data_IF_016591174911
#
_entry.id   IF_016591174911
#
_cell.length_a   1.000
_cell.length_b   1.000
_cell.length_c   1.000
_cell.angle_alpha   90.00
_cell.angle_beta   90.00
_cell.angle_gamma   90.00
#
_symmetry.space_group_name_H-M   'P 1'
#
loop_
_entity.id
_entity.type
_entity.pdbx_description
1 polymer ?
#
# COMPACT_ATOMS: atom_id res chain seq x y z
N UNK A 1 -61.53 -30.16 -22.11
CA UNK A 1 -61.45 -28.64 -21.82
C UNK A 1 -63.06 -28.43 -22.80
N UNK A 2 -63.35 -26.92 -22.14
CA UNK A 2 -64.85 -26.48 -22.87
C UNK A 2 -63.73 -25.17 -23.61
N UNK A 3 -64.62 -25.45 -24.97
CA UNK A 3 -64.11 -25.11 -26.18
C UNK A 3 -64.67 -23.68 -25.95
N UNK A 4 -64.14 -22.75 -26.43
CA UNK A 4 -64.17 -21.21 -26.72
C UNK A 4 -64.11 -20.90 -27.78
N UNK A 5 -64.57 -19.68 -28.54
CA UNK A 5 -64.51 -19.01 -29.86
C UNK A 5 -64.17 -17.45 -29.50
N UNK A 6 -63.44 -17.16 -30.35
CA UNK A 6 -63.40 -15.53 -30.50
C UNK A 6 -63.46 -15.15 -32.14
N UNK A 7 -64.19 -13.94 -32.29
CA UNK A 7 -64.29 -12.95 -33.04
C UNK A 7 -63.58 -12.62 -33.67
N UNK A 8 -62.97 -12.71 -34.72
CA UNK A 8 -61.30 -11.90 -35.43
C UNK A 8 -62.09 -11.57 -36.95
N UNK A 9 -61.66 -10.16 -37.05
CA UNK A 9 -61.81 -9.91 -38.29
C UNK A 9 -60.65 -10.77 -39.70
N UNK A 10 -61.33 -10.98 -40.34
CA UNK A 10 -60.76 -12.19 -41.68
C UNK A 10 -59.75 -11.43 -42.14
N UNK A 11 -58.97 -10.09 -42.16
CA UNK A 11 -57.54 -9.60 -42.25
C UNK A 11 -56.69 -10.48 -41.45
N UNK A 12 -57.04 -10.31 -40.03
CA UNK A 12 -55.98 -10.80 -38.82
C UNK A 12 -56.33 -12.21 -38.78
N UNK A 13 -57.14 -12.88 -39.45
CA UNK A 13 -57.22 -14.28 -39.38
C UNK A 13 -56.01 -15.05 -40.42
N UNK A 14 -56.62 -14.43 -41.49
CA UNK A 14 -55.58 -14.43 -42.46
C UNK A 14 -53.73 -14.18 -42.01
N UNK A 15 -53.73 -13.27 -41.14
CA UNK A 15 -51.99 -12.91 -40.74
C UNK A 15 -51.91 -14.16 -39.59
N UNK A 16 -52.76 -14.64 -38.31
CA UNK A 16 -52.76 -15.61 -37.66
C UNK A 16 -52.01 -17.04 -38.42
N UNK A 17 -52.86 -17.25 -39.57
CA UNK A 17 -52.92 -18.46 -40.53
C UNK A 17 -51.10 -18.52 -40.73
N UNK A 18 -51.12 -17.35 -41.32
CA UNK A 18 -49.36 -17.02 -41.38
C UNK A 18 -48.25 -17.22 -40.49
N UNK A 19 -48.38 -16.82 -39.18
CA UNK A 19 -48.01 -16.47 -38.12
C UNK A 19 -47.85 -17.81 -37.53
N UNK A 20 -49.15 -18.59 -37.48
CA UNK A 20 -48.97 -20.17 -36.82
C UNK A 20 -48.04 -20.80 -38.27
N UNK A 21 -48.28 -20.79 -39.32
CA UNK A 21 -47.28 -21.60 -39.92
C UNK A 21 -45.85 -20.82 -39.72
N UNK A 22 -45.35 -20.25 -39.55
CA UNK A 22 -43.60 -19.65 -39.38
C UNK A 22 -43.37 -20.24 -38.52
N UNK A 23 -44.26 -20.33 -36.87
CA UNK A 23 -43.87 -20.77 -35.81
C UNK A 23 -44.14 -22.41 -35.54
N UNK A 24 -44.70 -22.54 -36.54
CA UNK A 24 -45.42 -24.21 -36.87
C UNK A 24 -45.98 -24.81 -35.32
N UNK A 25 -47.26 -23.89 -35.37
CA UNK A 25 -48.19 -24.02 -34.01
C UNK A 25 -49.67 -24.12 -34.62
N UNK A 26 -50.54 -24.96 -33.79
CA UNK A 26 -51.62 -24.41 -34.08
C UNK A 26 -52.60 -22.96 -33.71
N UNK A 27 -53.13 -22.53 -34.63
CA UNK A 27 -53.98 -21.23 -33.74
C UNK A 27 -54.54 -21.17 -32.70
N UNK A 28 -54.59 -22.25 -31.99
CA UNK A 28 -55.44 -22.24 -30.31
C UNK A 28 -53.74 -22.09 -29.45
N UNK A 29 -52.85 -23.32 -30.00
CA UNK A 29 -51.58 -22.74 -29.16
C UNK A 29 -51.08 -21.64 -28.67
N UNK A 30 -50.92 -21.29 -30.52
CA UNK A 30 -50.13 -20.02 -30.50
C UNK A 30 -51.12 -18.89 -29.80
N UNK A 31 -52.29 -18.88 -29.58
CA UNK A 31 -52.97 -17.39 -28.66
C UNK A 31 -52.93 -17.89 -27.55
N UNK A 32 -52.71 -19.17 -27.22
CA UNK A 32 -52.49 -19.50 -25.68
C UNK A 32 -51.09 -18.57 -25.05
N UNK A 33 -50.07 -19.12 -25.69
CA UNK A 33 -48.93 -19.21 -26.16
C UNK A 33 -48.44 -17.21 -26.02
N UNK A 34 -49.50 -16.47 -26.65
CA UNK A 34 -49.23 -15.01 -26.94
C UNK A 34 -49.80 -14.73 -25.31
N UNK A 35 -51.13 -15.02 -24.90
CA UNK A 35 -51.78 -14.91 -23.64
C UNK A 35 -50.60 -14.89 -22.75
N UNK A 36 -49.98 -16.28 -22.20
CA UNK A 36 -48.78 -16.28 -21.57
C UNK A 36 -47.70 -15.52 -21.62
N UNK A 37 -47.50 -14.83 -23.31
CA UNK A 37 -46.13 -14.13 -23.61
C UNK A 37 -46.29 -12.56 -22.69
N UNK A 38 -47.89 -12.32 -22.88
CA UNK A 38 -48.11 -10.85 -22.47
C UNK A 38 -48.21 -10.61 -21.08
N UNK A 39 -48.62 -11.79 -20.59
CA UNK A 39 -48.89 -11.58 -18.99
C UNK A 39 -47.66 -12.01 -18.32
N UNK A 40 -46.58 -12.80 -19.14
CA UNK A 40 -45.03 -12.96 -18.77
C UNK A 40 -43.67 -11.58 -18.73
N UNK A 41 -44.24 -10.75 -19.81
CA UNK A 41 -43.64 -9.68 -20.38
C UNK A 41 -44.21 -8.61 -19.36
N UNK A 42 -45.65 -8.59 -19.61
CA UNK A 42 -46.20 -7.56 -18.99
C UNK A 42 -46.42 -6.39 -19.82
N UNK A 43 -46.02 -6.37 -21.28
CA UNK A 43 -45.93 -5.81 -22.48
C UNK A 43 -47.54 -5.46 -23.00
N UNK A 44 -48.30 -3.98 -22.99
CA UNK A 44 -49.54 -4.06 -23.57
C UNK A 44 -49.53 -3.99 -25.13
N UNK A 45 -50.13 -5.45 -25.93
CA UNK A 45 -49.69 -4.94 -27.36
C UNK A 45 -50.18 -4.04 -27.89
N UNK A 46 -50.98 -3.26 -27.21
CA UNK A 46 -51.80 -1.99 -27.81
C UNK A 46 -50.61 -0.41 -28.07
N UNK A 47 -49.82 -0.88 -27.13
CA UNK A 47 -48.88 0.33 -26.71
C UNK A 47 -47.51 -0.36 -27.03
N UNK A 48 -47.51 -1.35 -27.86
CA UNK A 48 -45.92 -1.99 -28.10
C UNK A 48 -45.01 -0.79 -28.98
N UNK A 49 -45.88 -0.38 -29.63
CA UNK A 49 -45.60 0.32 -30.86
C UNK A 49 -43.92 1.19 -30.42
N UNK A 50 -44.27 1.64 -29.42
CA UNK A 50 -42.88 2.49 -28.35
C UNK A 50 -42.25 2.17 -27.90
N UNK A 51 -42.33 0.54 -27.24
CA UNK A 51 -41.31 0.09 -26.50
C UNK A 51 -40.87 -0.83 -27.50
N UNK A 52 -39.71 -1.00 -28.28
CA UNK A 52 -38.56 -1.91 -28.78
C UNK A 52 -37.56 -2.38 -27.39
N UNK A 53 -37.96 -3.36 -27.42
CA UNK A 53 -36.71 -3.84 -26.36
C UNK A 53 -35.33 -3.68 -26.40
N UNK A 54 -35.02 -3.72 -28.28
CA UNK A 54 -33.65 -3.07 -28.93
C UNK A 54 -33.61 -1.66 -28.01
N UNK A 55 -34.30 -0.81 -28.48
CA UNK A 55 -34.15 0.66 -27.95
C UNK A 55 -33.97 0.52 -26.23
N UNK A 56 -34.52 -0.35 -25.47
CA UNK A 56 -34.58 -0.08 -24.13
C UNK A 56 -32.88 -0.84 -23.40
N UNK A 57 -32.51 -1.18 -24.18
CA UNK A 57 -30.71 -2.17 -23.99
C UNK A 57 -29.94 -1.13 -24.65
N UNK A 58 -30.18 0.08 -26.05
CA UNK A 58 -29.52 1.15 -25.74
C UNK A 58 -29.06 1.83 -25.41
N UNK A 59 -30.19 2.23 -24.42
CA UNK A 59 -30.68 3.46 -23.75
C UNK A 59 -29.74 2.82 -22.48
N UNK A 60 -30.06 1.30 -21.81
CA UNK A 60 -29.12 0.99 -20.91
C UNK A 60 -27.55 1.03 -20.97
N UNK A 61 -26.92 0.48 -22.34
CA UNK A 61 -25.88 0.70 -22.84
C UNK A 61 -25.23 2.46 -22.61
N UNK A 62 -25.73 3.00 -22.59
CA UNK A 62 -25.45 4.25 -22.71
C UNK A 62 -25.20 5.25 -21.17
N UNK A 63 -26.39 4.61 -20.29
CA UNK A 63 -26.26 4.90 -19.42
C UNK A 63 -24.89 4.17 -18.74
N UNK A 64 -24.37 2.92 -18.42
CA UNK A 64 -23.26 1.98 -18.43
C UNK A 64 -22.18 2.79 -18.69
N UNK A 65 -22.32 2.97 -20.32
CA UNK A 65 -21.01 3.99 -20.66
C UNK A 65 -20.82 5.49 -19.81
N UNK A 66 -22.27 6.19 -19.25
CA UNK A 66 -21.81 7.49 -18.86
C UNK A 66 -21.30 6.95 -17.65
N UNK A 67 -21.68 5.99 -16.94
CA UNK A 67 -21.11 5.58 -15.47
C UNK A 67 -20.25 5.41 -15.29
N UNK A 68 -19.24 4.91 -16.38
CA UNK A 68 -18.14 4.21 -16.32
C UNK A 68 -17.22 5.39 -16.27
N UNK A 69 -17.47 6.30 -17.47
CA UNK A 69 -16.39 7.28 -17.66
C UNK A 69 -16.71 8.32 -16.12
N UNK A 70 -17.99 8.60 -15.83
CA UNK A 70 -17.70 9.21 -14.28
C UNK A 70 -17.05 8.68 -13.40
N UNK A 71 -16.83 7.46 -13.08
CA UNK A 71 -16.05 6.77 -11.82
C UNK A 71 -14.49 6.46 -12.76
N UNK A 72 -14.17 6.61 -13.87
CA UNK A 72 -12.90 6.97 -14.43
C UNK A 72 -12.15 8.60 -14.32
N UNK A 73 -13.49 9.61 -14.60
CA UNK A 73 -13.01 10.56 -14.29
C UNK A 73 -12.40 11.34 -12.69
N UNK A 74 -14.01 10.98 -12.26
CA UNK A 74 -13.88 11.98 -10.68
C UNK A 74 -13.21 10.59 -9.56
N UNK A 75 -12.79 9.38 -9.90
CA UNK A 75 -12.46 8.35 -8.93
C UNK A 75 -11.11 8.06 -9.20
N UNK A 76 -10.66 6.85 -10.39
CA UNK A 76 -9.87 6.61 -10.84
C UNK A 76 -8.76 7.36 -11.06
N UNK A 77 -8.92 8.61 -11.71
CA UNK A 77 -7.80 9.54 -12.26
C UNK A 77 -7.25 10.21 -11.12
N UNK A 78 -8.13 10.88 -9.92
CA UNK A 78 -7.56 11.97 -8.84
C UNK A 78 -7.11 11.08 -8.18
N UNK A 79 -7.37 8.91 -7.92
CA UNK A 79 -6.90 8.11 -7.34
C UNK A 79 -5.58 7.92 -7.93
N UNK A 80 -5.47 7.85 -9.09
CA UNK A 80 -4.16 7.37 -9.75
C UNK A 80 -2.64 8.55 -9.22
N UNK A 81 -3.82 9.91 -9.29
CA UNK A 81 -2.84 10.88 -8.93
C UNK A 81 -1.75 11.08 -7.95
N UNK A 82 -3.16 10.92 -6.29
CA UNK A 82 -2.69 10.91 -5.32
C UNK A 82 -1.69 9.97 -5.07
N UNK A 83 -1.67 8.69 -5.70
CA UNK A 83 -0.77 7.44 -5.38
C UNK A 83 0.23 7.73 -6.19
N UNK A 84 0.40 8.67 -7.23
CA UNK A 84 2.05 8.82 -7.64
C UNK A 84 2.40 10.33 -7.16
N UNK A 85 1.55 10.65 -6.41
CA UNK A 85 2.33 11.95 -5.53
C UNK A 85 2.57 11.36 -3.88
N UNK A 86 2.00 10.63 -3.60
CA UNK A 86 2.33 9.47 -2.73
C UNK A 86 3.39 9.13 -2.51
N UNK A 87 4.03 7.83 -3.86
CA UNK A 87 5.16 7.98 -4.31
C UNK A 87 6.29 8.70 -4.07
N UNK A 88 5.96 9.89 -4.91
CA UNK A 88 6.99 11.13 -5.42
C UNK A 88 7.37 11.25 -3.47
N UNK A 89 6.26 11.59 -2.49
CA UNK A 89 7.06 12.32 -1.79
C UNK A 89 8.12 11.47 -0.75
N UNK A 90 7.55 9.90 -0.74
CA UNK A 90 8.02 9.11 -0.13
C UNK A 90 8.90 8.94 -0.40
N UNK A 91 9.43 8.69 -1.48
CA UNK A 91 10.99 8.74 -2.27
C UNK A 91 11.59 10.02 -1.72
N UNK A 92 11.37 10.96 -1.75
CA UNK A 92 12.44 12.40 -1.51
C UNK A 92 11.88 12.41 0.00
N UNK A 93 11.18 11.87 0.90
CA UNK A 93 11.26 11.82 2.53
C UNK A 93 12.24 10.69 2.37
N UNK A 94 12.05 9.77 2.43
CA UNK A 94 13.19 8.80 2.11
C UNK A 94 15.09 8.91 1.95
N UNK A 95 15.54 9.78 0.67
CA UNK A 95 16.02 10.37 0.31
C UNK A 95 16.54 11.25 1.53
N UNK A 96 15.73 12.03 1.86
CA UNK A 96 16.31 13.35 2.74
C UNK A 96 16.82 12.16 4.09
N UNK A 97 15.67 11.62 4.86
CA UNK A 97 16.00 10.44 5.98
C UNK A 97 17.26 9.85 5.68
N UNK A 98 17.58 9.11 4.93
CA UNK A 98 19.27 8.43 4.30
C UNK A 98 19.93 9.94 4.78
N UNK A 99 20.21 10.41 3.86
CA UNK A 99 20.72 11.53 3.91
C UNK A 99 21.58 12.06 5.77
N UNK A 100 20.63 12.42 6.25
CA UNK A 100 20.15 13.07 7.62
C UNK A 100 20.89 11.73 8.68
N UNK A 101 20.43 10.28 8.40
CA UNK A 101 21.59 9.66 9.39
C UNK A 101 22.27 8.99 8.64
N UNK A 102 22.76 9.48 7.38
CA UNK A 102 24.45 9.32 6.77
C UNK A 102 25.17 10.34 8.33
N UNK A 103 24.44 11.65 7.93
CA UNK A 103 25.50 12.85 8.61
C UNK A 103 25.10 12.45 9.88
N UNK A 104 24.33 12.29 10.60
CA UNK A 104 24.26 11.86 12.00
C UNK A 104 25.55 10.84 12.30
N UNK A 105 25.10 9.84 11.83
CA UNK A 105 26.36 8.53 11.60
C UNK A 105 28.03 9.49 11.44
N UNK A 106 28.39 10.14 10.79
CA UNK A 106 29.35 10.60 10.84
C UNK A 106 29.78 11.84 12.11
N UNK A 107 28.98 12.56 12.66
CA UNK A 107 28.86 13.50 13.50
C UNK A 107 29.45 12.76 14.90
N UNK A 108 28.58 11.67 14.78
CA UNK A 108 29.12 10.82 16.05
C UNK A 108 29.99 10.07 15.78
N UNK A 109 30.75 9.30 14.67
CA UNK A 109 32.27 8.69 14.77
C UNK A 109 33.21 9.86 15.21
N UNK A 110 33.04 11.28 14.43
CA UNK A 110 34.14 12.19 14.72
C UNK A 110 33.87 12.63 16.06
N UNK A 111 32.32 13.02 16.53
CA UNK A 111 32.55 12.83 18.42
C UNK A 111 33.30 11.94 18.94
N UNK A 112 32.78 10.32 18.55
CA UNK A 112 33.82 9.97 19.11
C UNK A 112 35.52 9.60 19.25
N UNK A 113 35.83 9.94 17.91
CA UNK A 113 37.46 10.30 17.54
C UNK A 113 37.54 11.62 18.58
N UNK A 114 37.34 12.08 18.73
CA UNK A 114 37.52 13.63 19.51
C UNK A 114 37.43 12.99 20.83
N UNK A 115 36.44 12.46 21.24
CA UNK A 115 36.72 12.04 22.69
C UNK A 115 37.46 10.85 22.98
N UNK A 116 37.85 9.73 21.86
CA UNK A 116 38.78 9.08 22.13
C UNK A 116 40.53 9.63 22.32
N UNK A 117 40.58 10.61 21.57
CA UNK A 117 41.65 11.42 21.61
C UNK A 117 42.31 12.18 22.83
N UNK A 118 40.96 12.86 23.58
CA UNK A 118 40.73 13.27 24.91
C UNK A 118 41.39 12.15 25.86
N UNK A 119 40.58 11.35 25.58
CA UNK A 119 40.90 10.20 26.73
C UNK A 119 42.56 9.51 26.77
N UNK A 120 42.77 9.51 25.20
CA UNK A 120 44.42 8.67 25.49
C UNK A 120 45.21 9.70 26.15
N UNK A 121 44.84 11.35 25.23
CA UNK A 121 45.89 12.36 26.47
C UNK A 121 45.94 12.46 27.87
N UNK A 122 44.98 12.13 28.34
CA UNK A 122 44.51 12.46 29.91
C UNK A 122 45.25 11.07 30.56
N UNK A 123 45.12 9.72 29.85
CA UNK A 123 45.69 8.54 30.10
C UNK A 123 46.88 8.87 30.43
N UNK A 124 47.72 9.38 29.18
CA UNK A 124 48.92 9.48 28.75
C UNK A 124 49.58 10.70 29.90
N UNK A 125 49.01 11.71 30.00
CA UNK A 125 49.58 12.57 31.16
C UNK A 125 49.30 11.81 32.32
N UNK A 126 48.28 11.07 32.88
CA UNK A 126 48.08 10.12 34.20
C UNK A 126 49.52 9.30 34.58
N UNK A 127 49.96 8.17 33.27
CA UNK A 127 50.82 7.71 33.30
C UNK A 127 52.37 8.37 33.37
N UNK A 128 52.66 9.92 32.78
CA UNK A 128 53.57 10.40 33.08
C UNK A 128 53.82 10.46 34.32
N UNK A 129 52.64 11.20 35.05
CA UNK A 129 52.36 11.65 36.97
C UNK A 129 52.97 10.25 37.52
N UNK A 130 52.36 9.25 37.55
CA UNK A 130 52.37 7.70 38.25
C UNK A 130 53.99 7.26 37.82
N UNK A 131 54.88 7.24 36.72
CA UNK A 131 56.33 7.03 36.57
C UNK A 131 56.73 7.97 37.33
N UNK A 132 56.34 9.38 37.64
CA UNK A 132 57.11 10.45 38.15
C UNK A 132 57.05 10.06 39.92
N UNK A 133 56.13 10.09 39.96
CA UNK A 133 55.56 9.50 41.75
C UNK A 133 56.29 8.17 41.92
N UNK A 134 56.24 7.08 41.18
CA UNK A 134 57.22 5.90 41.13
C UNK A 134 58.43 6.30 41.63
N UNK A 135 59.28 7.03 40.42
CA UNK A 135 60.69 7.85 40.73
C UNK A 135 61.04 8.69 42.14
N UNK A 136 59.89 9.20 42.37
CA UNK A 136 60.38 10.15 43.27
C UNK A 136 59.98 9.09 44.75
N UNK A 137 59.29 8.03 44.94
CA UNK A 137 59.01 6.67 45.91
C UNK A 137 60.19 6.18 45.92
N UNK A 138 61.34 5.94 45.15
CA UNK A 138 62.61 5.00 44.98
C UNK A 138 63.92 5.88 45.05
N UNK A 139 63.55 7.42 45.26
CA UNK A 139 64.64 8.08 45.50
C UNK A 139 64.41 8.63 46.81
N UNK A 140 63.02 8.45 47.41
CA UNK A 140 62.73 9.15 49.16
C UNK A 140 63.53 7.75 49.79
N UNK A 141 63.07 6.20 49.43
CA UNK A 141 64.01 5.02 49.75
C UNK A 141 65.47 5.16 49.83
N UNK A 142 65.41 5.28 48.83
CA UNK A 142 67.43 6.03 48.59
C UNK A 142 67.61 6.56 49.72
N UNK A 143 67.58 7.58 49.81
CA UNK A 143 67.90 8.81 51.42
C UNK A 143 67.51 8.04 52.10
N UNK A 144 65.85 7.28 52.84
CA UNK A 144 65.90 6.83 53.81
C UNK A 144 66.95 5.59 54.02
N UNK A 145 67.01 4.82 53.64
CA UNK A 145 67.87 3.35 53.89
C UNK A 145 68.74 3.63 52.63
N UNK A 146 69.99 4.08 52.78
CA UNK A 146 71.45 4.47 51.91
C UNK A 146 71.97 2.90 51.91
N UNK A 147 72.10 2.12 53.42
CA UNK A 147 72.85 1.21 52.72
C UNK A 147 71.97 -0.30 52.86
N UNK A 148 70.32 -0.22 52.10
CA UNK A 148 69.50 -1.40 51.93
C UNK A 148 69.31 -2.68 53.51
N UNK A 149 69.42 -1.61 54.56
CA UNK A 149 69.33 -2.50 55.40
C UNK A 149 68.45 -3.39 56.17
N UNK A 150 67.00 -2.43 55.63
CA UNK A 150 65.48 -2.67 55.89
C UNK A 150 65.22 -3.19 54.36
N UNK A 151 65.64 -3.74 53.30
CA UNK A 151 64.98 -4.36 52.37
C UNK A 151 64.22 -3.46 51.85
N UNK A 152 63.63 -2.05 52.12
CA UNK A 152 62.56 -1.63 51.74
C UNK A 152 62.90 -0.78 50.37
N UNK A 153 64.25 -0.80 49.65
CA UNK A 153 64.19 -0.58 48.32
C UNK A 153 64.12 -1.80 47.57
N UNK A 154 64.45 -3.15 47.87
CA UNK A 154 63.61 -3.84 46.73
C UNK A 154 62.48 -4.60 47.15
N UNK A 155 61.81 -4.21 48.17
CA UNK A 155 60.40 -4.38 48.41
C UNK A 155 59.32 -3.15 47.10
N UNK A 156 59.79 -1.79 47.53
CA UNK A 156 59.26 -0.88 46.58
C UNK A 156 59.52 -1.41 45.05
N UNK A 157 60.43 -1.72 44.33
CA UNK A 157 61.35 -2.11 43.34
C UNK A 157 60.13 -3.24 42.52
N UNK A 158 59.86 -4.59 43.65
CA UNK A 158 59.25 -5.43 43.77
C UNK A 158 57.46 -4.91 43.22
N UNK A 159 57.15 -4.12 43.98
CA UNK A 159 55.75 -3.45 44.01
C UNK A 159 55.44 -2.74 42.70
N UNK A 160 56.50 -2.15 41.87
CA UNK A 160 55.98 -1.13 40.88
C UNK A 160 56.42 -1.70 39.53
N UNK A 161 56.87 -3.35 39.45
CA UNK A 161 57.15 -4.42 38.33
C UNK A 161 56.06 -5.03 37.85
#
# INVERSE_FOLDING_TARGET
MKKKSILIKEFHHKELVKISKTFGSQYGDLIESMILYFKKTGINPVEAINENPAAMVKVLDKRIVSFLKVQERDILKPLRNEVYQNSKEQKEQFSNLSKWVKDAIIKINDFDKNRTFQIINEVEKLEKKLIQQQKAFIEIAELIDTKNKSGIQETLKSLFK
#
